data_IF_864829982365
#
_entry.id   IF_864829982365
#
_cell.length_a   1.000
_cell.length_b   1.000
_cell.length_c   1.000
_cell.angle_alpha   90.00
_cell.angle_beta   90.00
_cell.angle_gamma   90.00
#
_symmetry.space_group_name_H-M   'P 1'
#
loop_
_entity.id
_entity.type
_entity.pdbx_description
1 polymer ?
#
# COMPACT_ATOMS: atom_id res chain seq x y z
N UNK A 1 -26.23 -9.41 -64.51
CA UNK A 1 -27.63 -9.19 -64.74
C UNK A 1 -27.55 -8.52 -63.55
N UNK A 2 -28.76 -7.52 -63.46
CA UNK A 2 -29.44 -6.38 -62.72
C UNK A 2 -30.50 -6.59 -62.53
N UNK A 3 -31.00 -7.40 -61.44
CA UNK A 3 -32.43 -7.01 -61.14
C UNK A 3 -32.65 -6.13 -60.45
N UNK A 4 -33.81 -5.16 -60.54
CA UNK A 4 -34.61 -4.41 -59.92
C UNK A 4 -36.04 -4.37 -59.85
N UNK A 5 -36.80 -4.13 -58.51
CA UNK A 5 -38.16 -4.01 -58.17
C UNK A 5 -38.68 -4.39 -56.95
N UNK A 6 -39.44 -4.28 -56.55
CA UNK A 6 -39.88 -4.35 -54.87
C UNK A 6 -38.98 -5.05 -54.36
N UNK A 7 -38.82 -6.91 -55.40
CA UNK A 7 -37.83 -7.10 -54.41
C UNK A 7 -36.58 -7.64 -55.95
N UNK A 8 -35.70 -7.11 -55.61
CA UNK A 8 -34.67 -7.03 -57.29
C UNK A 8 -33.64 -8.45 -56.45
N UNK A 9 -33.90 -9.22 -57.93
CA UNK A 9 -33.13 -10.57 -57.52
C UNK A 9 -31.87 -10.83 -58.78
N UNK A 10 -30.80 -11.43 -58.64
CA UNK A 10 -29.88 -10.58 -59.84
C UNK A 10 -28.52 -10.83 -59.00
N UNK A 11 -27.27 -11.11 -60.00
CA UNK A 11 -25.86 -10.58 -59.55
C UNK A 11 -25.59 -9.45 -58.41
N UNK A 12 -26.48 -8.36 -59.10
CA UNK A 12 -26.74 -7.15 -58.37
C UNK A 12 -28.22 -7.57 -58.18
N UNK A 13 -29.04 -7.34 -56.63
CA UNK A 13 -30.20 -7.02 -56.86
C UNK A 13 -30.52 -5.55 -56.24
N UNK A 14 -31.11 -5.20 -56.53
CA UNK A 14 -31.91 -3.49 -56.54
C UNK A 14 -33.44 -3.25 -55.74
N UNK A 15 -33.96 -3.31 -54.86
CA UNK A 15 -35.11 -2.94 -54.65
C UNK A 15 -35.41 -2.79 -53.26
N UNK A 16 -36.49 -3.07 -52.36
CA UNK A 16 -37.26 -2.43 -51.25
C UNK A 16 -36.43 -4.11 -50.52
N UNK A 17 -36.49 -5.02 -51.31
CA UNK A 17 -35.53 -6.01 -50.87
C UNK A 17 -34.65 -6.75 -51.68
N UNK A 18 -33.22 -6.42 -51.89
CA UNK A 18 -32.59 -6.95 -52.81
C UNK A 18 -31.58 -8.08 -52.91
N UNK A 19 -31.32 -8.87 -53.62
CA UNK A 19 -30.67 -10.32 -53.00
C UNK A 19 -29.99 -10.38 -54.42
N UNK A 20 -28.88 -10.71 -53.47
CA UNK A 20 -27.83 -11.56 -55.35
C UNK A 20 -25.98 -11.63 -54.50
N UNK A 21 -25.22 -11.98 -55.67
CA UNK A 21 -23.79 -11.61 -54.69
C UNK A 21 -23.55 -9.98 -54.30
N UNK A 22 -24.08 -8.60 -55.23
CA UNK A 22 -24.71 -7.62 -54.10
C UNK A 22 -25.93 -7.67 -54.53
N UNK A 23 -26.50 -7.17 -52.72
CA UNK A 23 -27.91 -7.26 -52.65
C UNK A 23 -27.90 -5.65 -52.08
N UNK A 24 -29.08 -4.56 -52.81
CA UNK A 24 -28.46 -3.22 -52.15
C UNK A 24 -30.10 -3.38 -52.12
N UNK A 25 -30.68 -2.14 -50.87
CA UNK A 25 -32.01 -2.33 -50.72
C UNK A 25 -32.37 -0.92 -49.30
N UNK A 26 -33.81 -1.56 -48.97
CA UNK A 26 -33.79 -1.31 -47.43
C UNK A 26 -33.85 -2.43 -46.37
N UNK A 27 -33.77 -3.67 -46.95
CA UNK A 27 -33.00 -5.16 -46.83
C UNK A 27 -31.86 -5.44 -48.23
N UNK A 28 -30.70 -5.40 -47.82
CA UNK A 28 -29.40 -6.10 -48.60
C UNK A 28 -29.38 -7.56 -48.63
N UNK A 29 -29.22 -8.56 -49.35
CA UNK A 29 -29.09 -9.73 -48.90
C UNK A 29 -28.17 -10.62 -49.75
N UNK A 30 -26.95 -10.74 -49.62
CA UNK A 30 -25.86 -11.08 -50.13
C UNK A 30 -24.64 -11.36 -50.14
N UNK A 31 -23.26 -12.26 -50.38
CA UNK A 31 -22.08 -11.55 -50.34
C UNK A 31 -22.21 -10.55 -49.12
N UNK A 32 -22.27 -9.47 -50.31
CA UNK A 32 -22.40 -7.94 -49.82
C UNK A 32 -24.12 -7.70 -49.49
N UNK A 33 -24.42 -7.92 -48.42
CA UNK A 33 -25.45 -6.94 -48.62
C UNK A 33 -25.66 -5.47 -47.90
N UNK A 34 -26.00 -4.23 -48.46
CA UNK A 34 -25.84 -3.09 -48.07
C UNK A 34 -27.78 -2.53 -48.21
N UNK A 35 -28.11 -1.50 -46.87
CA UNK A 35 -29.15 -1.05 -47.08
C UNK A 35 -29.68 -0.50 -45.39
N UNK A 36 -31.20 -0.68 -45.31
CA UNK A 36 -30.94 -0.67 -43.76
C UNK A 36 -30.82 -1.33 -43.03
N UNK A 37 -30.93 -3.01 -43.78
CA UNK A 37 -30.66 -3.81 -43.28
C UNK A 37 -29.70 -4.42 -43.89
N UNK A 38 -28.30 -4.67 -43.98
CA UNK A 38 -27.89 -5.58 -44.58
C UNK A 38 -27.32 -6.75 -43.95
N UNK A 39 -27.19 -7.72 -45.18
CA UNK A 39 -27.07 -9.27 -44.48
C UNK A 39 -26.22 -9.89 -45.26
N UNK A 40 -25.11 -10.13 -44.89
CA UNK A 40 -23.82 -11.30 -45.95
C UNK A 40 -23.26 -11.89 -45.30
N UNK A 41 -21.91 -12.00 -46.33
CA UNK A 41 -20.58 -12.27 -45.67
C UNK A 41 -19.67 -10.82 -45.04
N UNK A 42 -20.23 -9.78 -46.14
CA UNK A 42 -20.37 -8.53 -45.65
C UNK A 42 -21.47 -7.56 -45.52
N UNK A 43 -22.40 -7.30 -44.24
CA UNK A 43 -23.41 -6.46 -44.18
C UNK A 43 -23.42 -5.24 -43.86
N UNK A 44 -23.53 -4.52 -44.48
CA UNK A 44 -23.58 -2.86 -44.44
C UNK A 44 -24.86 -2.23 -44.16
N UNK A 45 -25.42 -1.47 -43.53
CA UNK A 45 -26.66 -1.06 -43.22
C UNK A 45 -26.45 0.12 -41.87
N UNK A 46 -27.82 0.24 -41.54
CA UNK A 46 -28.08 0.95 -40.23
C UNK A 46 -27.82 -0.36 -39.01
N UNK A 47 -28.23 -1.39 -39.33
CA UNK A 47 -27.92 -2.83 -39.18
C UNK A 47 -27.21 -3.90 -39.88
N UNK A 48 -25.97 -3.97 -39.64
CA UNK A 48 -25.50 -4.63 -40.63
C UNK A 48 -24.69 -5.90 -39.78
N UNK A 49 -25.10 -7.15 -40.82
CA UNK A 49 -25.10 -8.79 -40.01
C UNK A 49 -24.26 -9.51 -40.90
N UNK A 50 -23.26 -9.92 -40.43
CA UNK A 50 -22.15 -11.16 -41.40
C UNK A 50 -21.15 -11.70 -40.55
N UNK A 51 -20.37 -12.03 -41.39
CA UNK A 51 -18.72 -12.02 -40.95
C UNK A 51 -18.67 -11.00 -40.39
N UNK A 52 -18.77 -9.86 -41.35
CA UNK A 52 -18.04 -8.47 -41.08
C UNK A 52 -19.39 -7.71 -40.91
N UNK A 53 -20.08 -7.29 -39.85
CA UNK A 53 -20.90 -6.06 -39.86
C UNK A 53 -20.78 -5.14 -39.55
N UNK A 54 -20.96 -3.93 -40.70
CA UNK A 54 -21.02 -2.60 -40.52
C UNK A 54 -22.02 -2.06 -40.48
N UNK A 55 -22.28 -0.82 -39.19
CA UNK A 55 -23.38 -0.12 -39.33
C UNK A 55 -23.49 0.57 -37.91
N UNK A 56 -24.92 1.28 -37.58
CA UNK A 56 -25.53 1.43 -35.92
C UNK A 56 -24.79 0.75 -35.49
N UNK A 57 -25.68 -0.34 -35.59
CA UNK A 57 -25.26 -2.00 -34.77
C UNK A 57 -25.06 -2.66 -35.99
N UNK A 58 -23.36 -3.23 -35.76
CA UNK A 58 -22.88 -4.20 -36.34
C UNK A 58 -22.66 -5.48 -35.72
N UNK A 59 -23.31 -6.68 -36.71
CA UNK A 59 -23.13 -8.10 -35.80
C UNK A 59 -22.45 -8.82 -36.41
N UNK A 60 -21.55 -9.39 -36.18
CA UNK A 60 -20.66 -10.69 -36.94
C UNK A 60 -19.18 -11.37 -36.36
N UNK A 61 -18.53 -11.88 -36.78
CA UNK A 61 -17.19 -12.07 -36.42
C UNK A 61 -16.62 -11.09 -35.83
N UNK A 62 -16.82 -10.02 -37.03
CA UNK A 62 -16.21 -8.78 -36.57
C UNK A 62 -17.86 -7.52 -37.10
N UNK A 63 -18.14 -7.14 -35.85
CA UNK A 63 -18.89 -6.09 -36.10
C UNK A 63 -18.46 -4.91 -35.40
N UNK A 64 -18.38 -4.05 -36.05
CA UNK A 64 -18.34 -2.28 -36.53
C UNK A 64 -19.47 -1.19 -36.40
N UNK A 65 -19.40 -1.06 -35.55
CA UNK A 65 -20.51 0.33 -35.59
C UNK A 65 -20.43 1.40 -34.20
N UNK A 66 -21.47 2.28 -33.70
CA UNK A 66 -21.72 2.99 -32.75
C UNK A 66 -22.20 1.70 -31.73
N UNK A 67 -22.38 0.37 -31.78
CA UNK A 67 -22.68 -1.01 -31.30
C UNK A 67 -21.91 -2.10 -32.60
N UNK A 68 -20.71 -2.34 -31.46
CA UNK A 68 -20.72 -3.22 -32.54
C UNK A 68 -20.27 -4.54 -31.83
N UNK A 69 -20.77 -5.91 -31.82
CA UNK A 69 -20.94 -7.27 -31.39
C UNK A 69 -20.37 -8.39 -32.19
N UNK A 70 -19.78 -8.71 -31.96
CA UNK A 70 -18.80 -10.52 -32.40
C UNK A 70 -18.12 -10.83 -31.97
N UNK A 71 -17.10 -11.62 -32.43
CA UNK A 71 -15.56 -12.19 -31.67
C UNK A 71 -14.92 -10.69 -31.56
N UNK A 72 -14.92 -9.97 -33.06
CA UNK A 72 -14.60 -8.56 -31.96
C UNK A 72 -15.27 -7.80 -32.36
N UNK A 73 -15.70 -7.19 -31.27
CA UNK A 73 -16.47 -5.85 -31.55
C UNK A 73 -15.87 -4.56 -31.31
N UNK A 74 -15.80 -3.65 -32.43
CA UNK A 74 -16.03 -2.28 -31.90
C UNK A 74 -16.75 -1.55 -32.64
N UNK A 75 -16.63 -0.37 -31.90
CA UNK A 75 -17.56 0.82 -31.42
C UNK A 75 -17.88 1.98 -30.53
N UNK A 76 -18.91 2.80 -30.22
CA UNK A 76 -18.64 3.45 -28.94
C UNK A 76 -18.69 2.61 -28.09
N UNK A 77 -19.48 1.29 -28.05
CA UNK A 77 -20.01 0.36 -27.32
C UNK A 77 -19.70 -0.87 -28.20
N UNK A 78 -18.01 -1.88 -27.63
CA UNK A 78 -17.93 -2.68 -28.56
C UNK A 78 -18.18 -4.28 -27.67
N UNK A 79 -18.93 -4.91 -28.23
CA UNK A 79 -19.06 -6.45 -27.42
C UNK A 79 -18.39 -7.18 -27.90
N UNK A 80 -17.73 -8.43 -27.50
CA UNK A 80 -16.81 -9.70 -27.93
C UNK A 80 -16.00 -10.89 -27.13
N UNK A 81 -15.24 -11.47 -27.59
CA UNK A 81 -14.17 -11.63 -27.03
C UNK A 81 -13.12 -10.57 -26.33
N UNK A 82 -13.46 -9.95 -27.58
CA UNK A 82 -12.16 -8.35 -27.51
C UNK A 82 -13.10 -7.31 -28.12
N UNK A 83 -13.69 -6.71 -27.02
CA UNK A 83 -14.47 -5.70 -27.01
C UNK A 83 -13.54 -4.32 -27.14
N UNK A 84 -13.46 -3.60 -28.67
CA UNK A 84 -12.87 -2.43 -28.27
C UNK A 84 -14.02 -1.26 -28.81
N UNK A 85 -13.74 -0.37 -27.76
CA UNK A 85 -14.89 1.31 -27.87
C UNK A 85 -14.39 2.32 -27.09
N UNK A 86 -15.18 2.88 -26.51
CA UNK A 86 -15.10 3.98 -25.58
C UNK A 86 -16.01 3.38 -24.39
N UNK A 87 -16.53 2.12 -24.43
CA UNK A 87 -16.86 1.18 -23.54
C UNK A 87 -16.76 -0.07 -24.26
N UNK A 88 -15.74 -0.96 -23.99
CA UNK A 88 -15.53 -2.26 -24.29
C UNK A 88 -15.39 -3.15 -23.22
N UNK A 89 -16.31 -4.70 -24.10
CA UNK A 89 -16.98 -5.29 -22.98
C UNK A 89 -16.31 -6.66 -23.90
N UNK A 90 -15.47 -7.53 -22.83
CA UNK A 90 -15.35 -8.80 -23.51
C UNK A 90 -14.58 -9.78 -22.14
N UNK A 91 -13.53 -11.34 -23.64
CA UNK A 91 -12.90 -11.54 -22.48
C UNK A 91 -11.72 -10.48 -21.86
N UNK A 92 -11.52 -9.44 -23.27
CA UNK A 92 -10.69 -8.59 -23.55
C UNK A 92 -11.69 -7.63 -23.89
N UNK A 93 -11.60 -6.24 -22.92
CA UNK A 93 -12.24 -5.16 -22.97
C UNK A 93 -11.02 -4.20 -23.11
N UNK A 94 -11.24 -3.13 -24.34
CA UNK A 94 -10.48 -1.82 -24.59
C UNK A 94 -11.34 -0.98 -24.37
N UNK A 95 -11.10 0.03 -24.23
CA UNK A 95 -11.59 1.46 -23.66
C UNK A 95 -11.49 2.35 -22.82
N UNK A 96 -12.45 3.69 -22.95
CA UNK A 96 -12.23 4.49 -21.84
C UNK A 96 -12.20 3.84 -20.54
N UNK A 97 -13.90 2.82 -20.43
CA UNK A 97 -13.88 1.59 -19.62
C UNK A 97 -13.48 0.37 -20.07
N UNK A 98 -13.05 -0.31 -19.90
CA UNK A 98 -12.14 -1.73 -20.21
C UNK A 98 -13.06 -2.46 -19.26
N UNK A 99 -13.93 -3.38 -19.92
CA UNK A 99 -14.38 -4.70 -18.63
C UNK A 99 -14.37 -5.80 -19.41
N UNK A 100 -13.63 -6.82 -18.51
CA UNK A 100 -13.52 -8.11 -19.26
C UNK A 100 -12.50 -9.22 -17.94
N UNK A 101 -11.85 -10.07 -18.32
CA UNK A 101 -11.14 -10.75 -17.80
C UNK A 101 -9.72 -9.85 -17.61
N UNK A 102 -9.86 -9.41 -18.69
CA UNK A 102 -8.66 -8.28 -19.28
C UNK A 102 -9.71 -6.93 -19.52
N UNK A 103 -9.46 -6.34 -18.38
CA UNK A 103 -10.15 -4.75 -19.03
C UNK A 103 -8.79 -3.50 -18.75
N UNK A 104 -8.62 -2.97 -19.85
CA UNK A 104 -7.79 -2.24 -20.43
C UNK A 104 -8.89 -0.82 -20.67
N UNK A 105 -8.15 0.56 -19.78
CA UNK A 105 -8.70 1.63 -20.22
C UNK A 105 -8.64 2.82 -19.02
N UNK A 106 -9.36 4.12 -19.03
CA UNK A 106 -9.25 5.00 -18.04
C UNK A 106 -9.42 4.00 -16.91
N UNK A 107 -10.52 3.47 -16.92
CA UNK A 107 -10.94 2.36 -16.12
C UNK A 107 -11.19 0.78 -16.25
N UNK A 108 -9.99 0.18 -16.10
CA UNK A 108 -9.76 -1.07 -16.36
C UNK A 108 -10.56 -1.86 -15.09
N UNK A 109 -11.74 -2.33 -15.48
CA UNK A 109 -12.28 -3.52 -14.53
C UNK A 109 -12.59 -4.91 -15.16
N UNK A 110 -11.99 -5.82 -14.10
CA UNK A 110 -11.21 -7.71 -14.25
C UNK A 110 -10.96 -8.03 -13.36
N UNK A 111 -10.43 -9.51 -14.21
CA UNK A 111 -9.50 -9.86 -13.16
C UNK A 111 -7.91 -9.44 -13.31
N UNK A 112 -7.85 -8.86 -14.16
CA UNK A 112 -6.81 -7.95 -14.48
C UNK A 112 -7.32 -6.54 -15.16
N UNK A 113 -7.47 -5.63 -14.30
CA UNK A 113 -7.71 -4.61 -14.34
C UNK A 113 -6.46 -3.29 -14.40
N UNK A 114 -6.25 -2.68 -15.92
CA UNK A 114 -4.99 -2.12 -16.06
C UNK A 114 -5.93 -0.74 -16.33
N UNK A 115 -5.56 0.27 -16.11
CA UNK A 115 -6.06 1.74 -16.18
C UNK A 115 -5.31 2.76 -15.26
N UNK A 116 -5.58 4.20 -15.50
CA UNK A 116 -5.49 5.23 -15.04
C UNK A 116 -6.35 4.60 -13.36
N UNK A 117 -7.54 4.01 -13.06
CA UNK A 117 -8.21 3.48 -12.08
C UNK A 117 -8.46 1.75 -12.98
N UNK A 118 -7.16 0.79 -12.23
CA UNK A 118 -7.43 -0.62 -12.16
C UNK A 118 -7.89 -1.16 -11.20
N UNK A 119 -8.93 -1.70 -11.58
CA UNK A 119 -10.08 -2.54 -10.26
C UNK A 119 -9.94 -4.38 -11.32
N UNK A 120 -9.67 -5.11 -10.17
CA UNK A 120 -9.76 -7.01 -10.19
C UNK A 120 -9.21 -7.69 -9.08
N UNK A 121 -9.06 -8.63 -9.06
CA UNK A 121 -7.59 -9.15 -8.36
C UNK A 121 -6.42 -8.66 -8.59
N UNK A 122 -6.11 -8.14 -9.53
CA UNK A 122 -4.66 -7.59 -9.86
C UNK A 122 -5.18 -6.21 -10.46
N UNK A 123 -4.99 -5.21 -9.64
CA UNK A 123 -5.51 -3.82 -10.42
C UNK A 123 -4.35 -2.99 -10.23
N UNK A 124 -3.93 -2.58 -11.80
CA UNK A 124 -2.94 -1.97 -11.93
C UNK A 124 -2.98 -0.37 -12.41
N UNK A 125 -2.72 0.89 -11.92
CA UNK A 125 -3.24 2.13 -12.31
C UNK A 125 -2.39 3.08 -11.33
N UNK A 126 -3.08 4.25 -11.94
CA UNK A 126 -2.61 5.37 -10.85
C UNK A 126 -3.29 5.10 -9.32
N UNK A 127 -4.36 4.72 -9.24
CA UNK A 127 -5.00 3.81 -8.62
C UNK A 127 -5.35 2.80 -8.59
N UNK A 128 -4.47 1.64 -8.36
CA UNK A 128 -4.68 0.29 -8.51
C UNK A 128 -5.63 -0.65 -7.32
N UNK A 129 -6.98 -1.09 -7.57
CA UNK A 129 -7.43 -1.49 -6.33
C UNK A 129 -7.87 -3.11 -6.75
N UNK A 130 -7.37 -4.02 -5.63
CA UNK A 130 -7.71 -5.24 -5.35
C UNK A 130 -7.15 -6.22 -4.56
N UNK A 131 -7.05 -7.72 -5.03
CA UNK A 131 -6.20 -8.50 -4.27
C UNK A 131 -5.03 -8.28 -4.27
N UNK A 132 -4.55 -7.62 -5.13
CA UNK A 132 -3.06 -7.40 -5.61
C UNK A 132 -3.38 -5.93 -6.38
N UNK A 133 -2.99 -4.75 -5.56
CA UNK A 133 -3.39 -3.04 -6.05
C UNK A 133 -1.87 -2.63 -6.38
N UNK A 134 -1.71 -2.57 -7.56
CA UNK A 134 -0.32 -1.86 -7.78
C UNK A 134 -0.81 -0.52 -8.62
N UNK A 135 0.35 0.86 -7.98
CA UNK A 135 -0.35 2.39 -8.60
C UNK A 135 0.91 3.17 -8.20
N UNK A 136 -0.14 4.65 -8.10
CA UNK A 136 0.63 5.67 -7.23
C UNK A 136 -0.13 5.70 -5.80
N UNK A 137 -0.92 4.89 -6.05
CA UNK A 137 -2.10 4.49 -4.57
C UNK A 137 -2.59 3.06 -5.18
N UNK A 138 -1.63 2.12 -4.70
CA UNK A 138 -2.08 0.50 -4.14
C UNK A 138 -3.15 0.15 -3.19
N UNK A 139 -4.33 -0.38 -3.52
CA UNK A 139 -5.16 -0.94 -2.97
C UNK A 139 -5.63 -2.29 -2.53
N UNK A 140 -5.50 -3.26 -1.77
CA UNK A 140 -5.68 -4.75 -1.92
C UNK A 140 -5.27 -4.82 -0.34
N UNK A 141 -5.39 -6.57 -0.24
CA UNK A 141 -4.27 -7.46 0.13
C UNK A 141 -2.97 -7.40 0.34
N UNK A 142 -2.58 -6.94 -1.13
CA UNK A 142 -1.13 -6.20 -1.46
C UNK A 142 -0.98 -5.19 -1.63
N UNK A 143 -1.04 -4.04 -0.85
CA UNK A 143 -1.10 -2.41 -1.88
C UNK A 143 0.10 -2.45 -1.85
N UNK A 144 0.30 -1.90 -3.13
CA UNK A 144 2.00 -1.65 -3.87
C UNK A 144 1.72 0.10 -4.25
N UNK A 145 2.54 0.98 -4.08
CA UNK A 145 2.62 2.32 -4.79
C UNK A 145 3.51 3.32 -3.98
N UNK A 146 3.43 4.12 -4.22
CA UNK A 146 3.55 5.80 -3.35
C UNK A 146 2.87 5.10 -2.45
N UNK A 147 1.66 5.85 -2.09
CA UNK A 147 0.91 4.88 -0.73
C UNK A 147 0.28 3.47 -1.00
N UNK A 148 0.99 2.71 -0.28
CA UNK A 148 0.61 0.86 -0.40
C UNK A 148 -0.32 0.53 0.83
N UNK A 149 -1.84 0.17 0.34
CA UNK A 149 -2.78 0.10 1.52
C UNK A 149 -3.00 -1.30 1.70
N UNK A 150 -2.77 -2.16 2.56
CA UNK A 150 -3.67 -3.26 2.56
C UNK A 150 -3.62 -3.92 3.76
N UNK A 151 -3.17 -5.90 3.96
CA UNK A 151 -2.92 -6.24 5.58
C UNK A 151 -1.59 -5.98 4.95
N UNK A 152 -0.93 -6.54 3.62
CA UNK A 152 0.46 -6.11 3.49
C UNK A 152 0.68 -4.53 3.01
N UNK A 153 1.06 -3.56 2.94
CA UNK A 153 1.26 -2.30 2.41
C UNK A 153 2.67 -1.62 1.89
N UNK A 154 3.02 -1.59 0.57
CA UNK A 154 4.50 -1.27 0.23
C UNK A 154 4.51 0.07 -0.41
N UNK A 155 5.07 0.94 0.40
CA UNK A 155 5.46 1.94 -0.63
C UNK A 155 6.59 3.05 0.08
N UNK A 156 6.44 4.52 -0.63
CA UNK A 156 7.03 5.38 0.60
C UNK A 156 6.18 5.28 1.60
N UNK A 157 4.80 5.62 1.66
CA UNK A 157 4.07 5.46 2.64
C UNK A 157 3.39 3.76 2.54
N UNK A 158 3.41 2.83 3.37
CA UNK A 158 3.14 1.61 3.40
C UNK A 158 2.07 1.75 4.61
N UNK A 159 1.14 1.43 4.45
CA UNK A 159 -0.02 1.58 5.87
C UNK A 159 -0.59 -0.06 5.50
N UNK A 160 -0.59 -1.09 6.96
CA UNK A 160 -1.33 -1.98 6.62
C UNK A 160 -1.44 -2.98 8.02
N UNK A 161 -1.40 -3.97 8.05
CA UNK A 161 -0.78 -4.84 9.39
C UNK A 161 0.64 -5.11 9.69
N UNK A 162 1.28 -4.78 7.81
CA UNK A 162 2.20 -5.04 7.96
C UNK A 162 2.52 -3.52 6.60
N UNK A 163 2.97 -2.60 7.10
CA UNK A 163 3.48 -1.84 6.72
C UNK A 163 5.08 -1.53 6.51
N UNK A 164 5.22 -1.21 4.79
CA UNK A 164 6.66 -0.88 4.63
C UNK A 164 6.91 -0.09 3.57
N UNK A 165 7.75 1.01 4.46
CA UNK A 165 8.18 1.97 3.25
C UNK A 165 9.69 2.70 4.16
N UNK A 166 9.23 4.19 3.08
CA UNK A 166 10.18 4.92 3.82
C UNK A 166 9.44 5.64 5.10
N UNK A 167 7.79 5.68 5.10
CA UNK A 167 6.76 5.80 6.29
C UNK A 167 6.03 4.22 6.20
N UNK A 168 6.21 3.56 7.50
CA UNK A 168 5.89 2.54 7.10
C UNK A 168 4.61 2.16 8.44
N UNK A 169 3.51 1.90 8.40
CA UNK A 169 2.36 2.37 9.41
C UNK A 169 1.50 0.71 9.58
N UNK A 170 1.77 0.37 11.02
CA UNK A 170 0.91 -0.78 10.92
C UNK A 170 1.11 -1.69 12.54
N UNK A 171 0.34 -2.98 12.50
CA UNK A 171 1.22 -3.29 13.53
C UNK A 171 2.87 -3.85 13.52
N UNK A 172 3.09 -3.79 12.71
CA UNK A 172 4.33 -4.03 12.42
C UNK A 172 4.72 -3.03 11.52
N UNK A 173 4.92 -1.95 11.77
CA UNK A 173 5.63 -0.86 10.66
C UNK A 173 7.11 -0.75 10.59
N UNK A 174 7.48 -1.47 9.12
CA UNK A 174 9.37 -0.98 8.84
C UNK A 174 9.53 0.05 7.83
N UNK A 175 10.42 0.74 8.21
CA UNK A 175 10.70 2.05 7.34
C UNK A 175 11.39 2.56 8.06
N UNK A 176 12.06 4.13 7.12
CA UNK A 176 12.98 5.13 7.88
C UNK A 176 12.21 5.60 9.24
N UNK A 177 10.82 5.83 9.01
CA UNK A 177 10.03 5.32 10.24
C UNK A 177 8.88 4.82 10.10
N UNK A 178 9.85 3.63 11.27
CA UNK A 178 8.67 2.69 11.32
C UNK A 178 7.50 2.78 12.52
N UNK A 179 5.99 3.00 12.27
CA UNK A 179 5.18 3.38 13.66
C UNK A 179 4.17 1.96 13.66
N UNK A 180 3.70 1.56 14.71
CA UNK A 180 3.24 0.33 15.31
C UNK A 180 3.03 -0.11 16.26
N UNK A 181 2.66 -1.58 16.67
CA UNK A 181 2.99 -1.94 18.17
C UNK A 181 4.55 -2.50 18.23
N UNK A 182 5.12 -3.11 16.71
CA UNK A 182 6.21 -3.00 16.17
C UNK A 182 6.76 -2.47 15.59
N UNK A 183 7.51 -1.12 15.84
CA UNK A 183 7.83 0.02 15.18
C UNK A 183 9.37 -0.56 14.80
N UNK A 184 10.13 -0.57 13.65
CA UNK A 184 11.42 -1.10 13.00
C UNK A 184 11.58 0.04 11.76
N UNK A 185 12.29 0.51 12.62
CA UNK A 185 13.52 1.91 11.61
C UNK A 185 14.45 2.48 11.82
N UNK A 186 14.91 3.76 11.39
CA UNK A 186 16.09 4.54 11.49
C UNK A 186 14.88 5.04 13.07
N UNK A 187 14.13 5.58 13.44
CA UNK A 187 13.30 5.95 14.07
C UNK A 187 12.08 4.69 13.95
N UNK A 188 12.18 3.79 15.61
CA UNK A 188 10.87 2.91 15.22
C UNK A 188 9.91 3.90 16.83
N UNK A 189 8.99 3.24 16.66
CA UNK A 189 7.33 4.28 17.32
C UNK A 189 7.15 3.01 17.84
N UNK A 190 6.52 2.60 18.37
CA UNK A 190 5.33 1.70 19.13
C UNK A 190 5.02 1.12 20.18
N UNK A 191 4.70 0.07 20.37
CA UNK A 191 5.03 -0.71 22.48
C UNK A 191 6.32 -1.04 21.89
N UNK A 192 7.01 -1.52 21.13
CA UNK A 192 8.04 -2.02 21.08
C UNK A 192 8.83 -0.72 19.93
N UNK A 193 9.90 -0.37 19.84
CA UNK A 193 10.29 0.61 19.36
C UNK A 193 11.98 0.40 18.69
N UNK A 194 12.20 -0.19 17.85
CA UNK A 194 13.44 -0.76 17.13
C UNK A 194 14.51 0.51 16.38
N UNK A 195 15.44 1.32 16.58
CA UNK A 195 15.62 1.66 15.85
C UNK A 195 17.30 2.07 15.82
N UNK A 196 17.33 3.58 15.32
CA UNK A 196 18.74 4.68 16.20
C UNK A 196 18.31 5.17 17.06
N UNK A 197 16.78 5.52 16.93
CA UNK A 197 15.66 6.03 17.30
C UNK A 197 14.84 5.05 17.96
N UNK A 198 14.56 4.31 19.44
CA UNK A 198 13.39 3.64 19.55
C UNK A 198 12.28 4.08 20.59
N UNK A 199 11.56 4.40 20.34
CA UNK A 199 10.42 5.22 21.07
C UNK A 199 9.44 3.94 21.70
N UNK A 200 9.21 3.74 22.55
CA UNK A 200 8.00 2.79 23.11
C UNK A 200 7.70 2.45 24.47
N UNK A 201 7.01 1.36 24.73
CA UNK A 201 6.85 0.95 25.93
C UNK A 201 8.68 0.22 26.24
N UNK A 202 8.99 -0.40 25.13
CA UNK A 202 10.18 -1.22 25.12
C UNK A 202 11.09 -0.32 23.99
N UNK A 203 11.99 0.87 24.39
CA UNK A 203 12.88 1.35 23.51
C UNK A 203 13.98 0.85 23.21
N UNK A 204 14.38 0.38 22.29
CA UNK A 204 15.55 -0.34 21.67
C UNK A 204 16.28 0.45 20.40
N UNK A 205 17.62 0.50 20.79
CA UNK A 205 17.99 1.76 19.92
C UNK A 205 19.60 2.45 20.38
N UNK A 206 20.07 2.85 19.44
CA UNK A 206 21.54 4.06 20.09
C UNK A 206 20.39 5.43 21.32
N UNK A 207 19.33 5.68 20.87
CA UNK A 207 18.61 6.47 21.81
C UNK A 207 17.37 5.56 21.89
N UNK A 208 17.14 4.92 23.16
CA UNK A 208 16.54 4.47 23.49
C UNK A 208 15.15 4.92 24.36
N UNK A 209 14.27 5.46 23.86
CA UNK A 209 13.15 6.28 25.33
C UNK A 209 12.15 5.24 25.12
N UNK A 210 11.60 4.62 26.51
CA UNK A 210 10.54 3.97 27.37
C UNK A 210 10.20 3.83 29.08
N UNK A 211 9.35 2.93 28.95
CA UNK A 211 9.22 2.36 30.20
C UNK A 211 10.29 1.42 30.40
N UNK A 212 11.14 0.62 29.55
CA UNK A 212 12.65 -0.10 28.97
C UNK A 212 12.92 0.52 28.28
N UNK A 213 13.85 1.39 28.41
CA UNK A 213 14.96 2.17 27.20
C UNK A 213 16.30 1.00 27.28
N UNK A 214 16.47 0.54 26.39
CA UNK A 214 17.67 -0.21 26.10
C UNK A 214 18.36 0.69 24.66
N UNK A 215 19.61 1.30 25.39
CA UNK A 215 20.59 2.49 24.85
C UNK A 215 21.86 1.22 24.20
N UNK A 216 21.28 0.54 22.98
CA UNK A 216 22.87 -0.25 23.17
C UNK A 216 23.99 0.71 22.44
N UNK A 217 23.68 2.08 22.34
CA UNK A 217 24.97 2.87 21.94
C UNK A 217 25.01 3.97 22.69
N UNK A 218 24.19 4.66 22.91
CA UNK A 218 25.06 5.81 23.65
C UNK A 218 24.11 6.81 24.87
N UNK A 219 22.32 6.49 24.41
CA UNK A 219 21.12 7.11 25.61
C UNK A 219 20.01 6.24 25.52
N UNK A 220 20.05 5.80 27.02
CA UNK A 220 18.83 5.21 27.46
C UNK A 220 17.93 5.53 28.58
N UNK A 221 16.98 6.09 27.97
CA UNK A 221 15.71 7.26 29.23
C UNK A 221 14.69 5.79 28.91
N UNK A 222 14.32 5.97 30.77
CA UNK A 222 12.69 4.89 31.21
C UNK A 222 12.87 4.52 32.60
N UNK A 223 12.24 4.06 32.79
CA UNK A 223 11.74 3.18 34.02
C UNK A 223 12.87 2.06 34.86
N UNK A 224 13.27 1.96 33.75
CA UNK A 224 14.81 1.12 33.45
C UNK A 224 15.60 1.62 32.11
N UNK A 225 16.47 1.72 32.69
CA UNK A 225 17.86 2.61 31.36
C UNK A 225 18.91 1.37 31.43
N UNK A 226 19.56 0.81 30.00
CA UNK A 226 20.64 0.91 30.16
C UNK A 226 21.45 1.45 28.63
N UNK A 227 22.42 1.66 28.98
CA UNK A 227 22.94 2.33 27.54
C UNK A 227 24.45 2.80 28.42
N UNK A 228 25.18 4.14 27.56
CA UNK A 228 26.85 4.60 28.16
C UNK A 228 26.18 5.65 29.35
N UNK A 229 24.73 6.20 29.18
CA UNK A 229 24.07 7.71 29.38
C UNK A 229 22.82 7.06 29.72
N UNK A 230 22.50 6.54 31.26
CA UNK A 230 21.36 5.82 31.49
C UNK A 230 20.46 7.18 32.76
N UNK A 231 19.30 7.10 31.92
CA UNK A 231 18.50 8.03 33.05
C UNK A 231 17.54 7.08 33.39
N UNK A 232 16.69 7.09 34.29
CA UNK A 232 15.97 6.58 35.10
C UNK A 232 15.63 6.14 36.40
N UNK A 233 14.38 5.21 36.71
CA UNK A 233 14.09 5.21 38.07
C UNK A 233 15.53 4.31 38.51
N UNK A 234 15.71 2.98 37.54
CA UNK A 234 16.92 2.06 37.66
C UNK A 234 17.63 2.08 36.11
N UNK A 235 19.05 2.32 36.73
CA UNK A 235 19.91 2.96 35.20
C UNK A 235 21.06 1.99 35.31
N UNK A 236 21.72 1.22 34.26
CA UNK A 236 22.92 0.72 34.31
C UNK A 236 23.74 1.79 33.33
N UNK A 237 24.81 1.95 32.92
CA UNK A 237 25.33 3.14 32.24
C UNK A 237 27.04 3.43 32.44
N UNK A 238 27.37 3.72 31.83
CA UNK A 238 29.19 4.80 32.30
C UNK A 238 28.60 5.70 33.21
N UNK A 239 27.99 6.62 32.85
CA UNK A 239 26.98 7.67 33.35
C UNK A 239 25.63 7.49 33.65
N UNK A 240 25.64 7.70 35.01
CA UNK A 240 24.19 6.85 34.89
C UNK A 240 23.07 8.22 36.05
N UNK A 241 22.35 8.59 35.51
CA UNK A 241 21.30 9.69 36.49
C UNK A 241 19.85 8.30 36.95
N UNK A 242 19.43 8.67 37.99
CA UNK A 242 18.15 8.12 38.04
C UNK A 242 17.82 6.99 39.94
N UNK A 243 17.15 6.95 40.64
CA UNK A 243 16.72 6.81 41.92
C UNK A 243 17.80 5.20 42.60
N UNK A 244 17.81 4.65 41.54
CA UNK A 244 18.79 3.08 41.67
C UNK A 244 19.49 3.24 40.48
N UNK A 245 21.12 3.51 40.75
CA UNK A 245 22.17 3.07 39.28
C UNK A 245 22.77 2.44 39.56
N UNK A 246 23.76 1.80 38.91
CA UNK A 246 25.25 0.98 38.47
C UNK A 246 25.97 1.89 37.21
N UNK A 247 26.93 1.85 37.91
CA UNK A 247 27.90 3.09 36.76
C UNK A 247 29.10 3.37 37.06
N UNK A 248 29.78 4.23 36.10
CA UNK A 248 31.09 4.61 36.12
C UNK A 248 30.91 6.03 37.45
N UNK A 249 30.35 6.61 36.77
CA UNK A 249 29.91 7.99 37.03
C UNK A 249 28.84 8.10 37.17
N UNK A 250 27.65 8.31 38.43
CA UNK A 250 26.72 8.27 38.81
C UNK A 250 25.76 9.41 39.42
N UNK A 251 24.93 9.60 39.25
CA UNK A 251 23.91 10.59 40.08
C UNK A 251 22.31 10.06 40.58
N UNK A 252 22.19 10.07 41.60
CA UNK A 252 20.79 9.47 42.14
C UNK A 252 20.68 9.89 43.19
N UNK A 253 19.00 10.11 43.80
CA UNK A 253 18.71 10.55 44.85
C UNK A 253 18.31 9.24 45.84
N UNK A 254 18.65 8.12 45.40
CA UNK A 254 18.58 6.73 45.89
C UNK A 254 19.53 5.79 46.52
N UNK A 255 19.84 5.05 45.55
CA UNK A 255 21.01 3.87 46.14
C UNK A 255 21.67 4.08 44.35
N UNK A 256 22.93 4.02 44.60
CA UNK A 256 24.34 4.29 43.82
C UNK A 256 25.15 3.48 43.55
N UNK A 257 25.73 2.43 42.41
CA UNK A 257 26.54 1.92 42.59
C UNK A 257 27.70 2.24 42.09
N UNK A 258 29.18 2.69 42.00
CA UNK A 258 29.55 3.10 41.29
C UNK A 258 31.24 4.08 41.62
N UNK A 259 32.40 4.27 40.66
CA UNK A 259 33.65 5.12 40.78
C UNK A 259 33.51 6.31 41.33
N UNK A 260 32.78 7.09 40.60
CA UNK A 260 32.24 8.37 41.18
C UNK A 260 30.65 8.50 41.40
N UNK A 261 30.24 9.19 42.85
CA UNK A 261 28.72 9.25 42.76
C UNK A 261 28.26 10.14 43.41
N UNK A 262 27.02 10.68 43.63
CA UNK A 262 25.86 11.55 44.18
C UNK A 262 24.96 10.94 44.77
N UNK A 263 24.55 10.90 45.91
CA UNK A 263 23.81 10.57 45.98
C UNK A 263 23.43 10.27 47.55
N UNK A 264 21.82 9.58 47.81
CA UNK A 264 21.45 9.42 49.43
C UNK A 264 22.35 8.24 50.06
N UNK A 265 22.38 6.79 49.66
CA UNK A 265 23.27 5.60 49.90
C UNK A 265 24.12 5.70 48.50
N UNK A 266 25.74 5.30 48.90
CA UNK A 266 26.12 5.02 47.80
C UNK A 266 27.45 3.73 48.17
N UNK A 267 28.18 3.04 47.31
CA UNK A 267 28.99 2.42 47.29
C UNK A 267 30.27 2.92 46.35
N UNK A 268 31.32 3.04 46.46
CA UNK A 268 31.83 3.70 45.57
C UNK A 268 33.37 4.50 45.84
N UNK A 269 34.79 4.25 44.83
CA UNK A 269 35.72 4.88 45.43
C UNK A 269 35.98 6.31 45.43
N UNK A 270 34.91 7.57 45.03
CA UNK A 270 34.69 8.76 45.25
C UNK A 270 33.44 8.85 45.19
N UNK A 271 33.31 9.91 46.54
CA UNK A 271 31.90 10.18 46.40
C UNK A 271 31.12 11.60 47.51
N UNK A 272 30.29 12.13 46.98
CA UNK A 272 29.17 12.93 48.02
C UNK A 272 27.98 12.94 48.45
N UNK A 273 27.21 12.43 49.75
CA UNK A 273 26.55 12.40 50.14
C UNK A 273 25.61 12.57 51.21
N UNK A 274 24.40 12.86 51.51
CA UNK A 274 23.62 13.26 52.89
C UNK A 274 23.52 11.79 53.83
N UNK A 275 23.34 10.56 53.38
CA UNK A 275 23.34 9.92 53.65
C UNK A 275 24.75 8.64 54.11
N UNK A 276 24.37 6.97 54.29
CA UNK A 276 25.20 6.19 54.62
C UNK A 276 26.22 6.31 53.35
N UNK A 277 27.42 6.17 53.09
CA UNK A 277 28.29 5.82 51.90
C UNK A 277 29.20 4.49 52.69
N UNK A 278 29.96 3.70 51.99
CA UNK A 278 30.86 2.83 52.18
C UNK A 278 32.05 3.25 50.73
N UNK A 279 32.93 3.71 51.12
CA UNK A 279 34.03 3.96 50.01
C UNK A 279 35.47 3.33 50.60
N UNK A 280 36.13 2.79 49.86
CA UNK A 280 37.65 2.78 49.55
C UNK A 280 38.75 3.68 49.58
N UNK A 281 38.34 4.87 49.29
CA UNK A 281 38.65 6.16 49.28
C UNK A 281 38.26 7.24 49.32
N UNK A 282 39.22 9.14 49.62
CA UNK A 282 38.63 10.38 50.03
C UNK A 282 37.59 10.12 49.79
N UNK A 283 36.30 10.33 50.99
CA UNK A 283 34.89 11.03 50.66
C UNK A 283 34.87 11.80 51.61
N UNK A 284 34.05 13.20 51.32
CA UNK A 284 33.59 14.29 52.52
C UNK A 284 32.47 13.41 52.58
N UNK A 285 32.11 13.10 53.70
CA UNK A 285 30.67 12.56 54.05
C UNK A 285 29.91 13.87 54.81
N UNK A 286 29.31 14.48 54.45
CA UNK A 286 27.98 15.52 55.70
C UNK A 286 27.42 14.86 56.43
N UNK A 287 27.74 13.53 57.36
CA UNK A 287 26.64 12.81 58.20
C UNK A 287 25.92 13.82 58.85
N UNK A 288 24.48 14.03 58.97
CA UNK A 288 23.72 14.45 60.21
C UNK A 288 23.53 13.03 61.57
N UNK A 289 24.32 13.36 62.09
CA UNK A 289 24.66 12.33 63.50
C UNK A 289 23.68 12.89 64.35
N UNK A 290 22.19 12.24 64.04
CA UNK A 290 21.23 11.92 65.32
C UNK A 290 21.91 11.17 66.40
N UNK A 291 22.57 12.13 67.55
CA UNK A 291 22.99 11.43 68.73
C UNK A 291 21.95 11.03 69.51
N UNK A 292 22.18 10.04 70.43
CA UNK A 292 21.42 9.03 70.98
C UNK A 292 20.54 9.58 72.02
N UNK A 293 19.78 9.62 72.19
CA UNK A 293 18.89 9.40 73.78
C UNK A 293 18.88 8.22 74.08
N UNK A 294 19.80 7.77 75.44
CA UNK A 294 19.54 7.28 76.55
C UNK A 294 20.02 7.74 77.63
N UNK A 295 19.37 7.66 78.54
CA UNK A 295 19.79 8.20 80.06
C UNK A 295 20.83 7.63 80.54
N UNK A 296 21.88 8.03 81.42
CA UNK A 296 22.45 7.88 82.55
C UNK A 296 22.48 9.12 83.16
#
# INVERSE_FOLDING_TARGET
MVGVGVVGVGVVGVGVVGVGVVGVGVVGVGVVGVGVVGVGVVGVGVVGVGVVGVGVVGVGVVGVGVVGVGVVGVGVVGVGVVGVGVVGVGVVGVGVVGVGVVGVGVVGVGVVGVGVVGVGVVGVGVVGVGVVGVGVVGVGVVGVGVVGVGVVGVGVVGVGVVGVGVVGVGVVGVGVVGVGVVGVGVVGVGVVGVGVVGVGVVGVGVVGVGVVGVGVGVVGVGVVGVGVVGVGVVGVGVVGVGVVGVGVVGVGVGVGVGVVGVGVVGVGVVGVGVGVGVGVGTGVGVGVSSAAFKNA
#
